data_IF_550972747917
#
_entry.id   IF_550972747917
#
_cell.length_a   1.000
_cell.length_b   1.000
_cell.length_c   1.000
_cell.angle_alpha   90.00
_cell.angle_beta   90.00
_cell.angle_gamma   90.00
#
_symmetry.space_group_name_H-M   'P 1'
#
loop_
_entity.id
_entity.type
_entity.pdbx_description
1 polymer ?
#
# COMPACT_ATOMS: atom_id res chain seq x y z
N UNK A 1 -10.10 51.84 -18.25
CA UNK A 1 -11.01 50.96 -16.61
C UNK A 1 -9.86 49.41 -16.74
N UNK A 2 -8.83 49.73 -15.95
CA UNK A 2 -7.87 48.67 -15.49
C UNK A 2 -8.44 47.46 -14.33
N UNK A 3 -9.28 46.63 -14.55
CA UNK A 3 -9.35 45.21 -14.28
C UNK A 3 -8.36 44.92 -13.64
N UNK A 4 -8.29 45.20 -12.22
CA UNK A 4 -7.41 44.31 -11.11
C UNK A 4 -7.90 43.02 -11.00
N UNK A 5 -7.54 41.74 -10.99
CA UNK A 5 -7.57 40.85 -11.11
C UNK A 5 -7.96 40.02 -9.38
N UNK A 6 -8.73 40.14 -8.32
CA UNK A 6 -8.60 39.70 -7.51
C UNK A 6 -7.59 38.87 -6.72
N UNK A 7 -6.98 39.38 -5.73
CA UNK A 7 -5.99 38.81 -4.96
C UNK A 7 -6.65 37.47 -3.89
N UNK A 8 -6.65 36.31 -4.56
CA UNK A 8 -6.91 34.96 -4.05
C UNK A 8 -5.99 34.95 -2.62
N UNK A 9 -6.97 35.50 -1.54
CA UNK A 9 -6.46 35.52 -0.48
C UNK A 9 -6.15 33.75 0.00
N UNK A 10 -5.56 32.77 0.16
CA UNK A 10 -5.48 31.69 0.30
C UNK A 10 -5.46 31.26 1.74
N UNK A 11 -6.27 31.17 2.14
CA UNK A 11 -7.44 30.65 3.15
C UNK A 11 -6.27 29.73 4.29
N UNK A 12 -5.34 29.69 5.10
CA UNK A 12 -4.59 28.70 5.61
C UNK A 12 -4.95 27.49 5.91
N UNK A 13 -4.90 26.78 5.18
CA UNK A 13 -5.09 25.28 4.77
C UNK A 13 -5.05 24.50 6.49
N UNK A 14 -6.35 24.52 7.18
CA UNK A 14 -6.34 23.76 8.09
C UNK A 14 -6.01 22.23 7.86
N UNK A 15 -4.75 21.83 8.22
CA UNK A 15 -4.49 20.50 8.12
C UNK A 15 -5.28 19.49 8.98
N UNK A 16 -6.25 18.87 8.72
CA UNK A 16 -7.33 18.08 9.60
C UNK A 16 -6.69 16.18 9.39
N UNK A 17 -6.61 15.73 10.59
CA UNK A 17 -6.38 14.54 10.91
C UNK A 17 -7.26 13.61 10.69
N UNK A 18 -6.73 12.62 9.18
CA UNK A 18 -7.96 11.88 8.91
C UNK A 18 -8.68 10.81 10.05
N UNK A 19 -7.91 10.80 11.41
CA UNK A 19 -8.31 9.47 12.16
C UNK A 19 -9.31 10.15 13.16
N UNK A 20 -9.13 11.32 13.76
CA UNK A 20 -9.58 11.79 15.11
C UNK A 20 -10.07 13.43 14.24
N UNK A 21 -10.15 13.72 13.44
CA UNK A 21 -10.92 14.83 12.83
C UNK A 21 -10.34 16.22 13.40
N UNK A 22 -9.06 16.25 14.49
CA UNK A 22 -8.75 17.59 15.15
C UNK A 22 -7.95 18.41 14.03
N UNK A 23 -7.64 19.26 14.63
CA UNK A 23 -6.42 20.01 13.81
C UNK A 23 -5.33 19.57 14.19
N UNK A 24 -4.36 19.38 13.08
CA UNK A 24 -2.98 19.33 13.06
C UNK A 24 -1.74 20.38 13.65
N UNK A 25 -1.97 20.14 14.57
CA UNK A 25 -0.96 21.63 15.05
C UNK A 25 0.43 21.94 14.31
N UNK A 26 0.82 22.47 14.39
CA UNK A 26 1.72 23.14 13.25
C UNK A 26 2.98 23.08 13.74
N UNK A 27 3.42 22.75 15.13
CA UNK A 27 4.28 22.64 15.50
C UNK A 27 5.55 21.94 16.21
N UNK A 28 5.34 21.15 15.32
CA UNK A 28 5.94 19.74 14.85
C UNK A 28 6.66 19.31 13.56
N UNK A 29 8.35 18.93 13.64
CA UNK A 29 9.23 18.56 12.84
C UNK A 29 8.39 18.09 11.30
N UNK A 30 7.48 17.41 11.70
CA UNK A 30 6.71 16.85 10.48
C UNK A 30 5.62 17.55 10.08
N UNK A 31 4.85 18.58 10.33
CA UNK A 31 4.14 19.68 9.92
C UNK A 31 5.25 20.34 8.71
N UNK A 32 6.56 21.12 9.19
CA UNK A 32 7.68 21.23 8.28
C UNK A 32 7.85 20.26 7.07
N UNK A 33 7.76 19.27 7.01
CA UNK A 33 8.26 18.11 6.28
C UNK A 33 6.73 17.49 5.00
N UNK A 34 5.63 17.63 5.43
CA UNK A 34 4.68 17.65 5.04
C UNK A 34 3.91 18.78 4.69
N UNK A 35 3.99 19.40 4.24
CA UNK A 35 3.15 20.79 3.08
C UNK A 35 1.08 19.75 3.88
N UNK A 36 0.82 18.87 3.52
CA UNK A 36 -0.15 18.79 3.88
C UNK A 36 -0.34 16.82 4.31
N UNK A 37 0.35 17.17 6.05
CA UNK A 37 -0.21 16.24 7.23
C UNK A 37 -1.74 15.17 6.95
N UNK A 38 -1.86 14.40 7.05
CA UNK A 38 -3.12 14.10 6.91
C UNK A 38 -3.09 12.94 8.11
N UNK A 39 -2.08 12.83 9.15
CA UNK A 39 -2.37 12.28 10.33
C UNK A 39 -1.51 13.12 11.63
N UNK A 40 -2.38 13.43 13.11
CA UNK A 40 -1.60 13.62 13.89
C UNK A 40 -1.39 12.38 14.29
N UNK A 41 0.07 12.99 15.10
CA UNK A 41 1.13 12.16 15.87
C UNK A 41 0.30 11.86 17.10
N UNK A 42 -0.99 12.25 17.80
CA UNK A 42 -1.16 11.30 18.68
C UNK A 42 -1.88 9.64 17.96
N UNK A 43 -2.90 9.83 16.91
CA UNK A 43 -3.43 8.47 16.23
C UNK A 43 -1.78 7.59 15.75
N UNK A 44 -0.61 8.69 14.86
CA UNK A 44 0.21 7.84 14.35
C UNK A 44 0.50 7.21 15.65
N UNK A 45 1.02 7.20 16.77
CA UNK A 45 1.33 6.61 17.88
C UNK A 45 0.54 5.12 17.91
N UNK A 46 -0.68 5.20 17.30
CA UNK A 46 -2.17 4.00 17.86
C UNK A 46 -1.42 2.79 16.92
N UNK A 47 -0.56 2.76 15.52
CA UNK A 47 -0.19 2.47 14.72
C UNK A 47 0.68 1.05 15.52
N UNK A 48 1.65 1.69 16.35
CA UNK A 48 3.02 0.33 16.46
C UNK A 48 3.72 0.58 15.75
N UNK A 49 4.58 1.19 14.95
CA UNK A 49 5.44 0.62 13.16
C UNK A 49 6.54 -0.23 14.58
N UNK A 50 6.40 -1.48 13.49
CA UNK A 50 7.82 -2.74 13.99
C UNK A 50 8.83 -2.63 13.14
N UNK A 51 8.66 -2.69 11.84
CA UNK A 51 9.97 -2.45 10.57
C UNK A 51 10.74 -4.00 10.69
N UNK A 52 9.87 -4.76 10.66
CA UNK A 52 9.98 -6.42 11.21
C UNK A 52 10.83 -6.93 9.54
N UNK A 53 11.67 -7.08 9.16
CA UNK A 53 12.52 -7.41 8.30
C UNK A 53 12.33 -9.60 8.25
N UNK A 54 12.01 -9.98 7.31
CA UNK A 54 11.91 -11.68 6.84
C UNK A 54 12.37 -11.65 5.41
N UNK A 55 12.37 -13.41 5.19
CA UNK A 55 12.32 -13.72 3.82
C UNK A 55 11.34 -14.02 3.04
N UNK A 56 11.08 -14.29 1.59
CA UNK A 56 9.67 -14.82 1.06
C UNK A 56 10.41 -14.98 -0.24
N UNK A 57 10.69 -16.83 -0.37
CA UNK A 57 11.47 -17.43 -1.52
C UNK A 57 12.91 -16.93 -1.77
N UNK A 58 13.43 -16.47 -0.84
CA UNK A 58 14.73 -15.82 -0.67
C UNK A 58 15.10 -14.56 -0.86
N UNK A 59 13.88 -13.56 -1.19
CA UNK A 59 13.55 -12.18 -1.22
C UNK A 59 13.85 -11.33 -0.18
N UNK A 60 14.50 -10.59 0.06
CA UNK A 60 14.18 -9.66 1.24
C UNK A 60 12.48 -9.18 1.49
N UNK A 61 11.96 -8.98 2.15
CA UNK A 61 10.54 -8.74 2.71
C UNK A 61 10.71 -7.72 3.82
N UNK A 62 10.14 -6.85 4.04
CA UNK A 62 9.84 -5.46 5.16
C UNK A 62 8.51 -5.15 5.09
N UNK A 63 7.99 -5.91 6.56
CA UNK A 63 6.38 -4.83 6.98
C UNK A 63 6.25 -3.85 7.58
N UNK A 64 5.86 -3.01 7.64
CA UNK A 64 5.64 -1.61 8.42
C UNK A 64 5.10 -1.87 9.38
N UNK A 65 3.90 -2.86 10.21
CA UNK A 65 2.90 -2.82 11.24
C UNK A 65 3.06 -4.15 11.79
N UNK A 66 2.47 -4.62 12.47
CA UNK A 66 1.93 -6.00 12.54
C UNK A 66 0.32 -5.67 12.37
N UNK A 67 -0.15 -6.68 12.01
CA UNK A 67 -1.54 -6.83 11.86
C UNK A 67 -2.52 -7.14 13.25
N UNK A 68 -2.56 -5.94 13.57
CA UNK A 68 -3.26 -6.02 15.12
C UNK A 68 -4.58 -5.07 15.03
N UNK A 69 -5.25 -4.84 16.21
CA UNK A 69 -6.68 -4.30 15.89
C UNK A 69 -6.91 -3.27 15.17
N UNK A 70 -5.81 -2.07 15.08
CA UNK A 70 -5.80 -0.91 15.06
C UNK A 70 -5.70 -1.12 13.21
N UNK A 71 -4.57 -1.46 13.06
CA UNK A 71 -4.60 -1.45 11.38
C UNK A 71 -5.33 -2.11 10.52
N UNK A 72 -6.35 -3.38 11.47
CA UNK A 72 -7.25 -4.00 10.74
C UNK A 72 -8.29 -3.08 10.76
N UNK A 73 -8.85 -2.39 11.65
CA UNK A 73 -9.81 -1.61 11.83
C UNK A 73 -10.18 -0.71 10.82
N UNK A 74 -8.66 0.07 10.34
CA UNK A 74 -8.39 1.22 9.72
C UNK A 74 -8.73 0.72 7.74
N UNK A 75 -7.85 -0.18 7.68
CA UNK A 75 -7.73 -1.34 6.56
C UNK A 75 -9.35 -1.75 6.48
N UNK A 76 -10.17 -1.67 7.13
CA UNK A 76 -11.59 -2.02 7.41
C UNK A 76 -12.75 -1.07 6.34
N UNK A 77 -11.92 0.51 7.28
CA UNK A 77 -12.73 1.04 6.79
C UNK A 77 -12.30 1.52 5.11
N UNK A 78 -10.85 1.86 4.93
CA UNK A 78 -10.46 1.67 3.88
C UNK A 78 -11.16 0.63 2.69
N UNK A 79 -11.02 -0.34 3.22
CA UNK A 79 -11.54 -1.37 1.93
C UNK A 79 -12.96 -1.17 1.77
N UNK A 80 -13.86 -1.93 2.81
CA UNK A 80 -14.70 -2.22 3.43
C UNK A 80 -16.08 -0.72 3.29
N UNK A 81 -15.79 0.58 3.90
CA UNK A 81 -16.29 1.48 3.91
C UNK A 81 -15.78 2.53 2.42
N UNK A 82 -14.95 2.29 2.13
CA UNK A 82 -14.46 3.12 0.66
C UNK A 82 -14.14 4.12 0.99
N UNK A 83 -13.47 4.55 2.05
CA UNK A 83 -12.40 5.43 2.98
C UNK A 83 -11.38 5.56 2.29
N UNK A 84 -11.35 5.96 0.74
CA UNK A 84 -10.02 6.16 0.43
C UNK A 84 -9.18 7.21 0.65
N UNK A 85 -9.50 8.52 1.21
CA UNK A 85 -8.79 9.23 2.32
C UNK A 85 -7.48 8.47 3.31
N UNK A 86 -8.50 7.55 4.04
CA UNK A 86 -6.92 6.75 4.52
C UNK A 86 -5.75 6.34 3.96
N UNK A 87 -6.15 6.12 2.92
CA UNK A 87 -4.86 5.55 2.17
C UNK A 87 -3.82 6.49 2.49
N UNK A 88 -4.00 7.64 2.28
CA UNK A 88 -2.84 8.06 2.91
C UNK A 88 -1.95 7.88 4.06
N UNK A 89 -2.51 7.80 5.23
CA UNK A 89 -2.37 7.72 6.88
C UNK A 89 -1.15 6.97 7.40
N UNK A 90 -1.10 5.87 6.50
CA UNK A 90 -0.40 4.70 6.73
C UNK A 90 1.05 5.01 6.38
N UNK A 91 1.26 5.33 5.37
CA UNK A 91 2.58 5.90 4.85
C UNK A 91 3.12 7.00 5.34
N UNK A 92 2.48 8.24 5.51
CA UNK A 92 2.85 9.82 5.65
C UNK A 92 4.29 9.57 6.69
N UNK A 93 4.41 9.15 7.34
CA UNK A 93 5.55 9.34 8.79
C UNK A 93 6.56 9.21 7.78
N UNK A 94 6.96 7.60 7.29
CA UNK A 94 7.39 6.92 6.91
C UNK A 94 8.38 7.11 5.12
N UNK A 95 7.03 8.05 4.50
CA UNK A 95 7.20 8.15 3.48
C UNK A 95 8.73 8.87 3.09
N UNK A 96 9.71 9.74 3.30
CA UNK A 96 11.00 10.36 2.85
C UNK A 96 11.52 9.16 3.23
N UNK A 97 11.92 8.03 3.86
CA UNK A 97 12.61 7.05 4.48
C UNK A 97 12.47 6.06 3.75
N UNK A 98 11.55 5.25 3.01
CA UNK A 98 11.12 4.95 2.58
C UNK A 98 11.36 4.58 0.75
N UNK A 99 11.38 6.29 0.27
CA UNK A 99 11.60 6.77 -1.08
C UNK A 99 13.25 6.86 -0.87
N UNK A 100 13.76 6.87 0.04
CA UNK A 100 15.20 7.05 -0.07
C UNK A 100 16.06 5.52 0.03
N UNK A 101 15.01 4.84 0.60
CA UNK A 101 15.48 3.39 1.15
C UNK A 101 15.16 2.44 -0.25
N UNK A 102 14.52 2.83 -0.95
CA UNK A 102 13.64 2.40 -2.45
C UNK A 102 14.09 3.74 -3.73
N UNK A 103 15.21 3.91 -3.35
CA UNK A 103 15.19 4.57 -4.55
C UNK A 103 15.97 3.62 -5.85
N UNK A 104 15.19 4.22 -7.09
CA UNK A 104 15.23 3.59 -8.34
C UNK A 104 14.31 1.98 -8.14
N UNK A 105 13.84 1.77 -7.21
CA UNK A 105 12.47 0.88 -7.92
C UNK A 105 11.43 1.71 -8.01
N UNK A 106 11.04 0.50 -9.20
CA UNK A 106 9.63 0.60 -9.30
C UNK A 106 8.47 -0.08 -8.80
N UNK A 107 7.32 0.58 -8.32
CA UNK A 107 6.27 -0.53 -7.23
C UNK A 107 5.60 -1.18 -8.37
N UNK A 108 5.31 -2.32 -8.05
CA UNK A 108 4.23 -3.30 -8.48
C UNK A 108 3.59 -3.72 -7.45
N UNK A 109 2.32 -3.41 -7.02
CA UNK A 109 1.26 -3.59 -6.78
C UNK A 109 0.47 -5.01 -6.45
N UNK A 110 0.37 -5.62 -5.08
CA UNK A 110 -0.80 -6.88 -5.64
C UNK A 110 -1.85 -6.68 -5.98
N UNK A 111 -2.22 -7.50 -7.38
CA UNK A 111 -3.75 -6.77 -7.72
C UNK A 111 -5.20 -7.69 -6.93
N UNK A 112 -5.90 -6.34 -6.70
CA UNK A 112 -7.31 -6.95 -6.19
C UNK A 112 -8.27 -7.14 -6.97
N UNK A 113 -9.22 -8.05 -6.91
CA UNK A 113 -10.18 -8.30 -7.95
C UNK A 113 -10.97 -7.19 -8.50
N UNK A 114 -11.10 -7.33 -10.12
CA UNK A 114 -11.68 -6.38 -10.87
C UNK A 114 -13.66 -5.47 -9.82
N UNK A 115 -14.39 -6.81 -10.00
CA UNK A 115 -15.24 -6.18 -9.33
C UNK A 115 -14.74 -5.65 -8.16
N UNK A 116 -14.57 -5.59 -7.09
CA UNK A 116 -14.19 -5.41 -5.96
C UNK A 116 -13.64 -3.55 -6.07
N UNK A 117 -12.51 -3.74 -6.81
CA UNK A 117 -12.14 -2.43 -7.11
C UNK A 117 -13.36 -1.31 -7.93
N UNK A 118 -14.07 -2.17 -9.06
CA UNK A 118 -15.41 -1.15 -9.54
C UNK A 118 -15.92 -0.38 -8.71
N UNK A 119 -16.30 -1.99 -7.97
CA UNK A 119 -17.05 -1.24 -6.76
C UNK A 119 -16.80 -0.46 -5.55
N UNK A 120 -15.89 -0.07 -5.30
CA UNK A 120 -15.40 0.41 -4.49
C UNK A 120 -14.30 1.91 -5.29
N UNK A 121 -14.13 1.68 -6.58
CA UNK A 121 -13.49 3.15 -7.37
C UNK A 121 -12.34 2.87 -7.15
N UNK A 122 -11.41 2.26 -6.64
CA UNK A 122 -10.12 1.95 -6.47
C UNK A 122 -9.84 0.55 -5.87
N UNK A 123 -8.10 0.51 -6.00
CA UNK A 123 -7.59 -0.46 -5.85
C UNK A 123 -6.84 0.01 -4.28
N UNK A 124 -7.22 -0.23 -3.48
CA UNK A 124 -6.95 0.42 -1.73
C UNK A 124 -4.95 -0.33 -1.78
N UNK A 125 -4.50 -1.24 -2.27
CA UNK A 125 -2.94 -1.25 -2.00
C UNK A 125 -2.34 0.03 -3.21
N UNK A 126 -3.02 0.22 -4.31
CA UNK A 126 -2.46 1.52 -5.21
C UNK A 126 -2.29 2.67 -4.11
N UNK A 127 -3.93 2.86 -3.76
CA UNK A 127 -4.12 4.03 -2.96
C UNK A 127 -2.92 4.61 -1.69
N UNK A 128 -3.15 3.19 -1.11
CA UNK A 128 -1.84 3.46 -0.05
C UNK A 128 -0.30 3.36 -0.19
N UNK A 129 0.15 2.75 -1.20
CA UNK A 129 1.61 2.99 -1.61
C UNK A 129 1.68 4.26 -3.00
N UNK A 130 1.02 4.82 -2.97
CA UNK A 130 0.74 5.85 -4.01
C UNK A 130 1.47 7.38 -3.15
N UNK A 131 1.37 6.83 -1.33
CA UNK A 131 1.77 8.25 -1.22
C UNK A 131 3.08 8.23 -0.88
N UNK A 132 4.06 6.97 -1.47
CA UNK A 132 5.38 7.32 -1.75
C UNK A 132 6.33 7.81 -3.09
N UNK A 133 4.99 8.94 -3.95
CA UNK A 133 5.25 9.15 -4.45
C UNK A 133 6.74 8.33 -5.84
N UNK A 134 6.41 7.10 -5.79
CA UNK A 134 7.10 6.03 -6.73
C UNK A 134 6.69 5.77 -8.04
N UNK A 135 7.06 5.65 -9.38
CA UNK A 135 6.82 5.11 -10.37
C UNK A 135 6.13 3.36 -10.12
N UNK A 136 4.85 3.62 -10.28
CA UNK A 136 4.14 2.25 -10.05
C UNK A 136 3.68 1.58 -12.11
N UNK A 137 4.18 0.21 -11.60
CA UNK A 137 4.08 -0.33 -12.75
C UNK A 137 2.83 -1.51 -12.48
N UNK A 138 1.96 -1.12 -13.20
CA UNK A 138 0.47 -2.03 -12.92
C UNK A 138 0.23 -3.34 -13.82
N UNK A 139 1.08 -3.90 -13.38
CA UNK A 139 1.20 -5.40 -14.82
C UNK A 139 0.80 -6.52 -14.54
N UNK A 140 -0.09 -7.01 -13.21
CA UNK A 140 -0.27 -7.92 -12.53
C UNK A 140 -1.90 -7.93 -12.21
N UNK A 141 -2.16 -8.56 -13.02
CA UNK A 141 -4.17 -8.74 -12.53
C UNK A 141 -4.90 -9.43 -11.83
N UNK A 142 -5.53 -10.09 -11.58
CA UNK A 142 -6.36 -11.07 -11.08
C UNK A 142 -7.35 -10.81 -12.19
N UNK A 143 -7.65 -12.41 -12.94
CA UNK A 143 -8.55 -12.74 -13.49
C UNK A 143 -10.33 -12.93 -12.64
N UNK A 144 -11.28 -12.29 -12.86
CA UNK A 144 -12.32 -12.76 -12.42
C UNK A 144 -12.85 -13.56 -13.27
N UNK A 145 -13.23 -14.31 -12.55
CA UNK A 145 -14.07 -15.85 -13.09
C UNK A 145 -14.01 -16.87 -12.11
N UNK A 146 -15.41 -17.36 -11.66
CA UNK A 146 -15.80 -18.15 -10.69
C UNK A 146 -16.61 -17.77 -9.39
N UNK A 147 -18.06 -17.82 -8.94
CA UNK A 147 -18.49 -17.70 -7.89
C UNK A 147 -17.78 -18.12 -6.50
N UNK A 148 -17.26 -17.37 -5.86
CA UNK A 148 -16.39 -17.87 -4.81
C UNK A 148 -16.97 -18.69 -3.89
N UNK A 149 -18.45 -19.25 -3.82
CA UNK A 149 -19.44 -19.82 -2.67
C UNK A 149 -19.32 -21.45 -2.96
N UNK A 150 -18.02 -22.26 -3.65
CA UNK A 150 -17.39 -23.61 -3.82
C UNK A 150 -16.56 -24.34 -3.59
N UNK A 151 -15.26 -23.32 -3.07
CA UNK A 151 -13.64 -23.44 -3.01
C UNK A 151 -13.78 -24.31 -2.46
N UNK A 152 -13.28 -25.48 -1.81
CA UNK A 152 -11.95 -26.41 -1.24
C UNK A 152 -10.81 -25.92 -0.42
N UNK A 153 -10.09 -25.69 0.59
CA UNK A 153 -8.81 -25.64 0.93
C UNK A 153 -7.41 -26.32 -0.26
N UNK A 154 -7.84 -27.14 -1.00
CA UNK A 154 -6.97 -27.62 -2.24
C UNK A 154 -7.29 -26.27 -3.45
N UNK A 155 -8.69 -25.86 -3.39
CA UNK A 155 -8.75 -24.81 -4.55
C UNK A 155 -7.65 -23.42 -4.15
N UNK A 156 -7.88 -23.00 -3.46
CA UNK A 156 -7.00 -21.97 -2.46
C UNK A 156 -5.69 -22.02 -3.13
N UNK A 157 -5.17 -23.25 -3.35
CA UNK A 157 -3.74 -23.48 -3.85
C UNK A 157 -3.51 -23.13 -5.33
N UNK A 158 -4.58 -23.56 -5.78
CA UNK A 158 -4.80 -22.72 -7.03
C UNK A 158 -5.18 -20.96 -7.68
N UNK A 159 -4.73 -20.35 -6.53
CA UNK A 159 -4.95 -18.63 -6.66
C UNK A 159 -3.93 -18.67 -7.57
N UNK A 160 -2.63 -19.36 -7.72
CA UNK A 160 -2.12 -19.37 -9.06
C UNK A 160 -1.99 -18.88 -10.31
N UNK A 161 -3.06 -19.77 -10.38
CA UNK A 161 -3.98 -19.66 -11.89
C UNK A 161 -4.72 -18.96 -12.21
N UNK A 162 -5.10 -17.66 -10.72
CA UNK A 162 -6.01 -16.82 -11.30
C UNK A 162 -5.53 -15.37 -11.63
N UNK A 163 -3.87 -15.47 -11.74
CA UNK A 163 -3.60 -14.49 -12.02
C UNK A 163 -2.96 -13.84 -13.28
N UNK A 164 -2.68 -13.34 -13.91
CA UNK A 164 -1.99 -12.64 -15.31
C UNK A 164 -1.25 -11.71 -15.42
N UNK A 165 0.35 -11.45 -16.07
CA UNK A 165 0.96 -10.49 -15.91
C UNK A 165 0.95 -10.06 -17.51
N UNK A 166 0.40 -8.77 -17.93
CA UNK A 166 0.04 -8.19 -19.02
C UNK A 166 1.33 -7.08 -18.90
N UNK A 167 1.93 -7.14 -19.96
CA UNK A 167 2.83 -5.80 -20.78
C UNK A 167 4.20 -6.25 -19.28
N UNK A 168 4.50 -7.35 -19.32
CA UNK A 168 5.61 -7.80 -18.51
C UNK A 168 7.40 -7.41 -18.85
N UNK A 169 7.31 -6.85 -20.04
CA UNK A 169 8.48 -6.23 -20.38
C UNK A 169 8.67 -4.72 -20.13
N UNK A 170 7.82 -4.41 -19.13
CA UNK A 170 8.11 -3.14 -18.32
C UNK A 170 8.49 -3.37 -17.11
N UNK A 171 8.58 -4.81 -16.55
CA UNK A 171 9.59 -4.59 -15.53
C UNK A 171 11.55 -5.62 -15.55
N UNK A 172 11.37 -5.57 -17.00
CA UNK A 172 12.95 -6.30 -17.42
C UNK A 172 13.71 -5.31 -16.93
N UNK A 173 14.95 -6.16 -16.51
CA UNK A 173 16.43 -5.02 -16.01
C UNK A 173 15.98 -4.47 -15.52
N UNK A 174 14.50 -4.08 -14.34
CA UNK A 174 14.30 -2.88 -13.36
C UNK A 174 14.78 -3.75 -11.91
N UNK A 175 14.50 -2.49 -10.99
CA UNK A 175 14.54 -2.88 -9.61
C UNK A 175 13.22 -2.84 -9.13
N UNK A 176 12.10 -4.21 -8.89
CA UNK A 176 11.11 -3.89 -8.15
C UNK A 176 10.88 -4.14 -6.66
N UNK A 177 9.85 -3.61 -6.35
CA UNK A 177 9.17 -3.39 -5.25
C UNK A 177 7.70 -3.55 -5.48
N UNK A 178 7.39 -4.76 -4.74
CA UNK A 178 6.77 -6.09 -4.36
C UNK A 178 5.79 -5.44 -3.46
N UNK A 179 4.49 -4.45 -3.42
CA UNK A 179 3.58 -4.26 -2.25
C UNK A 179 2.06 -5.00 -2.16
N UNK A 180 1.77 -4.99 -0.86
CA UNK A 180 0.69 -5.66 -0.87
C UNK A 180 0.37 -5.18 0.72
N UNK A 181 -1.09 -5.06 1.18
CA UNK A 181 -1.07 -4.68 2.33
C UNK A 181 -1.19 -5.58 3.26
N UNK A 182 -1.64 -6.69 3.76
CA UNK A 182 -1.49 -7.89 4.70
C UNK A 182 -1.11 -9.04 4.13
N UNK A 183 -0.03 -9.41 4.86
CA UNK A 183 0.77 -10.94 4.69
C UNK A 183 0.07 -11.65 5.62
N UNK A 184 -0.44 -12.39 5.16
CA UNK A 184 -1.08 -13.95 5.87
C UNK A 184 -0.31 -15.03 5.27
N UNK A 185 -0.42 -15.83 4.09
CA UNK A 185 -0.07 -17.16 4.28
C UNK A 185 1.50 -16.23 3.06
N UNK A 186 1.39 -15.74 2.59
CA UNK A 186 1.99 -14.80 1.62
C UNK A 186 2.07 -15.24 -0.08
N UNK A 187 0.72 -16.00 -0.24
CA UNK A 187 0.12 -17.09 -1.11
C UNK A 187 0.28 -15.87 -2.14
N UNK A 188 -0.25 -14.49 -2.36
CA UNK A 188 -0.11 -13.52 -3.07
C UNK A 188 0.93 -12.87 -3.55
N UNK A 189 2.09 -12.55 -2.42
CA UNK A 189 3.25 -12.19 -3.12
C UNK A 189 4.17 -13.15 -3.72
N UNK A 190 3.87 -14.54 -3.20
CA UNK A 190 4.75 -16.01 -3.46
C UNK A 190 4.28 -16.04 -5.34
N UNK A 191 3.05 -16.04 -5.97
CA UNK A 191 2.57 -15.76 -6.67
C UNK A 191 3.28 -14.92 -7.66
N UNK A 192 3.17 -13.53 -6.93
CA UNK A 192 3.75 -12.30 -7.87
C UNK A 192 5.52 -12.35 -8.39
N UNK A 193 5.95 -12.96 -7.31
CA UNK A 193 7.55 -13.28 -7.32
C UNK A 193 7.50 -14.09 -8.55
N UNK A 194 6.99 -15.05 -8.66
CA UNK A 194 7.36 -16.20 -9.66
C UNK A 194 7.08 -15.95 -10.65
N UNK A 195 5.95 -14.50 -10.96
CA UNK A 195 5.65 -14.84 -12.39
C UNK A 195 6.60 -12.95 -12.82
N UNK A 196 6.77 -12.54 -11.83
CA UNK A 196 7.72 -11.42 -12.26
C UNK A 196 9.46 -11.94 -12.57
N UNK A 197 9.99 -13.11 -11.81
CA UNK A 197 11.15 -13.35 -12.39
C UNK A 197 11.15 -13.92 -14.08
N UNK A 198 10.31 -14.70 -14.22
CA UNK A 198 10.30 -14.88 -15.53
C UNK A 198 10.41 -13.60 -16.80
N UNK A 199 10.31 -12.23 -16.11
CA UNK A 199 11.04 -11.47 -16.54
C UNK A 199 12.02 -10.80 -16.69
N UNK A 200 12.93 -11.49 -15.93
CA UNK A 200 14.12 -10.73 -15.76
C UNK A 200 14.01 -9.52 -14.90
N UNK A 201 13.82 -9.32 -14.00
CA UNK A 201 14.28 -8.36 -13.50
C UNK A 201 15.34 -8.26 -12.73
N UNK A 202 16.59 -6.93 -12.56
CA UNK A 202 17.59 -6.66 -11.85
C UNK A 202 17.57 -6.93 -10.44
N UNK A 203 16.70 -6.90 -9.47
CA UNK A 203 16.42 -7.32 -8.39
C UNK A 203 14.89 -6.81 -7.89
N UNK A 204 14.69 -8.21 -6.87
CA UNK A 204 13.07 -7.50 -6.41
C UNK A 204 12.95 -7.68 -4.78
N UNK A 205 12.52 -6.65 -4.41
CA UNK A 205 12.06 -7.07 -2.66
C UNK A 205 10.93 -6.30 -2.61
N UNK A 206 10.35 -7.14 -1.15
CA UNK A 206 8.92 -6.89 -1.01
C UNK A 206 8.91 -6.04 0.51
N UNK A 207 7.77 -4.93 0.23
CA UNK A 207 7.21 -4.40 1.32
C UNK A 207 5.71 -4.40 2.03
N UNK A 208 5.26 -4.03 2.78
CA UNK A 208 3.81 -4.53 3.24
C UNK A 208 3.89 -3.95 4.08
N UNK A 209 1.99 -3.86 4.10
CA UNK A 209 1.73 -2.68 4.71
C UNK A 209 1.44 -3.20 6.50
N UNK A 210 1.17 -4.86 6.51
CA UNK A 210 0.96 -5.59 7.69
C UNK A 210 1.29 -6.81 7.40
N UNK A 211 1.97 -7.33 8.56
CA UNK A 211 2.06 -9.14 8.10
C UNK A 211 1.19 -9.60 9.89
N UNK A 212 0.55 -10.29 9.53
CA UNK A 212 -0.30 -11.21 10.66
C UNK A 212 0.90 -12.05 11.57
N UNK A 213 1.10 -12.54 13.10
CA UNK A 213 1.42 -13.20 13.55
C UNK A 213 1.42 -14.73 13.14
N UNK A 214 2.58 -15.27 12.93
CA UNK A 214 2.13 -16.92 12.65
C UNK A 214 1.54 -17.40 14.20
N UNK A 215 0.73 -18.76 14.13
CA UNK A 215 0.20 -19.17 15.28
C UNK A 215 1.39 -19.65 16.43
N UNK A 216 2.47 -20.12 15.70
CA UNK A 216 3.89 -20.61 16.35
C UNK A 216 4.31 -19.74 16.79
N UNK A 217 4.81 -18.28 16.72
CA UNK A 217 4.93 -17.03 17.42
C UNK A 217 4.44 -16.96 18.44
N UNK A 218 3.62 -17.66 18.90
CA UNK A 218 3.34 -17.18 20.08
C UNK A 218 3.25 -18.02 21.28
#
# INVERSE_FOLDING_TARGET
MTWKKPETQSSPRTNICKICFEKIEDSSIHSLLFDNATICHKCFKKFRPVFHKFDVLGYKAMNLFEYDDQIKEKLYQLKGCFDVELGSVFLEYFSPYLRLKYLGYKIVPAPSYFEHDQKRGFNHVEVVFSSLKMKMIKCIHKISDIKQSDLTAKEREKIYKKMIIKNGEQITGKKILIVDDVFTTGSTVKAMIKMIEKYHPKKIKILLLSKTKNLSER
#
